data_IF_704599706960
#
_entry.id   IF_704599706960
#
_cell.length_a   1.000
_cell.length_b   1.000
_cell.length_c   1.000
_cell.angle_alpha   90.00
_cell.angle_beta   90.00
_cell.angle_gamma   90.00
#
_symmetry.space_group_name_H-M   'P 1'
#
loop_
_entity.id
_entity.type
_entity.pdbx_description
1 polymer ?
#
# COMPACT_ATOMS: atom_id res chain seq x y z
N UNK A 1 52.49 23.53 -2.50
CA UNK A 1 51.32 21.70 -3.28
C UNK A 1 49.86 21.96 -2.69
N UNK A 2 49.28 22.01 -4.13
CA UNK A 2 47.89 21.96 -3.78
C UNK A 2 47.56 21.00 -3.53
N UNK A 3 46.66 20.04 -2.96
CA UNK A 3 46.25 18.62 -2.32
C UNK A 3 45.05 18.29 -3.41
N UNK A 4 44.64 17.46 -4.45
CA UNK A 4 43.94 17.00 -5.41
C UNK A 4 42.62 16.53 -4.27
N UNK A 5 41.81 16.76 -3.89
CA UNK A 5 41.11 16.05 -3.81
C UNK A 5 40.41 15.15 -4.27
N UNK A 6 41.07 13.90 -4.40
CA UNK A 6 39.89 12.67 -5.34
C UNK A 6 38.20 12.91 -4.41
N UNK A 7 37.69 12.88 -5.20
CA UNK A 7 36.13 12.81 -4.79
C UNK A 7 36.28 11.34 -5.46
N UNK A 8 35.73 10.13 -4.76
CA UNK A 8 35.00 8.75 -4.94
C UNK A 8 33.87 8.77 -6.06
N UNK A 9 34.15 8.53 -7.40
CA UNK A 9 33.13 8.60 -8.13
C UNK A 9 31.89 7.99 -7.42
N UNK A 10 30.82 8.46 -7.99
CA UNK A 10 29.35 7.85 -6.86
C UNK A 10 29.43 6.35 -7.94
N UNK A 11 29.40 5.52 -6.52
CA UNK A 11 28.70 3.84 -6.97
C UNK A 11 28.13 3.84 -7.58
N UNK A 12 27.93 2.86 -8.90
CA UNK A 12 26.52 2.66 -9.74
C UNK A 12 25.44 2.65 -8.84
N UNK A 13 23.94 3.37 -8.92
CA UNK A 13 22.84 3.16 -8.49
C UNK A 13 22.50 1.56 -8.84
N UNK A 14 22.56 0.81 -7.97
CA UNK A 14 21.79 -0.35 -8.42
C UNK A 14 20.60 0.12 -8.19
N UNK A 15 20.14 -0.40 -9.67
CA UNK A 15 18.62 -0.18 -9.89
C UNK A 15 17.12 -0.95 -9.19
N UNK A 16 16.40 0.00 -8.79
CA UNK A 16 15.84 -0.67 -7.69
C UNK A 16 14.89 -2.20 -8.28
N UNK A 17 14.72 -2.73 -7.47
CA UNK A 17 13.97 -4.30 -7.66
C UNK A 17 12.85 -4.33 -8.77
N UNK A 18 12.07 -3.09 -8.33
CA UNK A 18 10.60 -2.74 -9.27
C UNK A 18 10.76 -2.80 -10.58
N UNK A 19 12.03 -1.28 -10.91
CA UNK A 19 12.24 -1.13 -12.16
C UNK A 19 13.33 -2.36 -13.28
N UNK A 20 13.61 -2.98 -12.37
CA UNK A 20 14.21 -4.36 -13.01
C UNK A 20 12.78 -5.35 -13.47
N UNK A 21 11.97 -5.38 -12.54
CA UNK A 21 10.93 -6.25 -13.06
C UNK A 21 9.92 -5.58 -14.05
N UNK A 22 9.81 -4.48 -14.04
CA UNK A 22 9.09 -3.59 -15.31
C UNK A 22 9.61 -4.32 -16.79
N UNK A 23 11.13 -4.30 -16.62
CA UNK A 23 11.95 -4.42 -17.67
C UNK A 23 11.86 -5.90 -18.02
N UNK A 24 12.31 -7.08 -16.90
CA UNK A 24 12.06 -8.93 -17.15
C UNK A 24 10.95 -9.29 -17.61
N UNK A 25 10.03 -8.27 -16.59
CA UNK A 25 8.82 -9.13 -16.44
C UNK A 25 7.64 -8.46 -16.66
N UNK A 26 7.40 -7.83 -18.17
CA UNK A 26 6.05 -6.83 -18.41
C UNK A 26 5.15 -7.11 -17.46
N UNK A 27 4.17 -6.65 -18.00
CA UNK A 27 2.31 -6.81 -16.94
C UNK A 27 1.52 -6.01 -18.04
N UNK A 28 0.68 -6.47 -18.34
CA UNK A 28 -0.45 -5.45 -19.19
C UNK A 28 -1.10 -4.28 -18.41
N UNK A 29 -1.28 -4.80 -17.38
CA UNK A 29 -1.74 -3.63 -15.76
C UNK A 29 -0.44 -2.51 -16.26
N UNK A 30 -0.72 -0.89 -16.20
CA UNK A 30 -0.72 0.01 -15.73
C UNK A 30 -1.13 0.60 -14.48
N UNK A 31 -0.05 0.41 -13.42
CA UNK A 31 -0.48 1.43 -12.32
C UNK A 31 -0.91 2.56 -12.27
N UNK A 32 -0.61 3.55 -13.21
CA UNK A 32 -0.56 5.02 -13.42
C UNK A 32 -1.68 5.25 -14.25
N UNK A 33 -2.45 3.84 -14.54
CA UNK A 33 -3.62 4.24 -15.62
C UNK A 33 -4.89 3.85 -14.51
N UNK A 34 -4.36 3.08 -13.82
CA UNK A 34 -5.37 2.52 -12.26
C UNK A 34 -5.36 3.80 -11.58
N UNK A 35 -4.36 4.28 -11.19
CA UNK A 35 -4.42 5.84 -10.63
C UNK A 35 -5.50 6.95 -11.15
N UNK A 36 -5.20 6.63 -12.22
CA UNK A 36 -5.58 7.60 -13.04
C UNK A 36 -7.33 7.55 -13.28
N UNK A 37 -7.76 6.19 -13.24
CA UNK A 37 -9.49 5.77 -13.10
C UNK A 37 -10.00 6.26 -11.75
N UNK A 38 -8.64 5.33 -10.78
CA UNK A 38 -9.60 5.69 -9.20
C UNK A 38 -9.32 7.69 -9.11
N UNK A 39 -8.96 8.03 -9.38
CA UNK A 39 -8.88 9.27 -8.99
C UNK A 39 -10.03 10.52 -9.70
N UNK A 40 -10.64 9.82 -10.80
CA UNK A 40 -11.22 10.80 -12.05
C UNK A 40 -12.56 9.88 -11.31
N UNK A 41 -12.53 9.45 -11.31
CA UNK A 41 -13.75 7.88 -11.25
C UNK A 41 -15.30 8.99 -10.50
N UNK A 42 -16.42 9.26 -10.59
CA UNK A 42 -17.52 9.93 -9.83
C UNK A 42 -17.94 8.10 -9.20
N UNK A 43 -18.04 6.86 -9.45
CA UNK A 43 -18.88 5.93 -8.85
C UNK A 43 -17.22 4.89 -9.04
N UNK A 44 -17.40 4.70 -7.62
CA UNK A 44 -16.18 4.11 -7.43
C UNK A 44 -16.62 2.21 -7.63
N UNK A 45 -17.72 2.52 -7.71
CA UNK A 45 -18.23 0.64 -8.15
C UNK A 45 -17.75 0.30 -9.30
N UNK A 46 -17.79 1.33 -10.68
CA UNK A 46 -17.12 1.25 -11.98
C UNK A 46 -16.01 1.29 -11.84
N UNK A 47 -15.24 1.86 -11.02
CA UNK A 47 -13.93 2.15 -10.88
C UNK A 47 -13.24 0.49 -10.62
N UNK A 48 -13.56 0.12 -9.33
CA UNK A 48 -12.93 -1.43 -9.03
C UNK A 48 -13.68 -2.42 -9.91
N UNK A 49 -14.81 -2.87 -10.37
CA UNK A 49 -14.76 -3.34 -11.88
C UNK A 49 -14.15 -3.22 -12.59
N UNK A 50 -13.79 -2.45 -13.15
CA UNK A 50 -12.68 -2.25 -14.44
C UNK A 50 -11.48 -2.59 -13.35
N UNK A 51 -10.91 -2.16 -12.37
CA UNK A 51 -9.82 -2.50 -11.56
C UNK A 51 -9.82 -4.52 -11.85
N UNK A 52 -10.68 -5.17 -11.72
CA UNK A 52 -10.54 -6.39 -11.37
C UNK A 52 -10.83 -7.02 -13.33
N UNK A 53 -10.64 -6.13 -14.04
CA UNK A 53 -11.11 -6.50 -15.07
C UNK A 53 -9.69 -6.26 -16.13
N UNK A 54 -9.07 -5.40 -15.05
CA UNK A 54 -7.10 -5.12 -15.66
C UNK A 54 -6.42 -5.81 -14.83
N UNK A 55 -6.49 -6.52 -13.68
CA UNK A 55 -6.12 -6.36 -12.98
C UNK A 55 -5.17 -8.26 -13.23
N UNK A 56 -3.96 -7.84 -13.32
CA UNK A 56 -2.92 -9.08 -13.45
C UNK A 56 -2.13 -9.68 -12.42
N UNK A 57 -2.74 -10.80 -12.21
CA UNK A 57 -1.71 -11.47 -10.70
C UNK A 57 -0.72 -11.75 -10.92
N UNK A 58 -0.42 -12.12 -12.32
CA UNK A 58 1.19 -12.37 -12.56
C UNK A 58 1.91 -11.35 -12.25
N UNK A 59 1.68 -10.14 -12.62
CA UNK A 59 2.71 -9.03 -12.66
C UNK A 59 2.22 -8.36 -11.55
N UNK A 60 1.27 -8.79 -10.51
CA UNK A 60 0.84 -7.95 -8.76
C UNK A 60 0.57 -8.81 -7.90
N UNK A 61 0.64 -8.25 -6.82
CA UNK A 61 -0.33 -9.06 -5.70
C UNK A 61 -1.05 -7.69 -4.62
N UNK A 62 -2.08 -8.31 -3.89
CA UNK A 62 -2.99 -7.93 -2.98
C UNK A 62 -2.42 -8.00 -1.55
N UNK A 63 -2.32 -7.21 -1.19
CA UNK A 63 -1.68 -7.27 0.89
C UNK A 63 -2.52 -6.98 1.91
N UNK A 64 -2.70 -7.44 2.78
CA UNK A 64 -3.59 -7.18 3.85
C UNK A 64 -2.21 -6.89 4.92
N UNK A 65 -2.17 -5.90 5.94
CA UNK A 65 -1.13 -5.57 6.74
C UNK A 65 -2.14 -4.80 7.88
N UNK A 66 -1.91 -5.38 8.92
CA UNK A 66 -2.30 -5.76 10.14
C UNK A 66 -1.32 -4.97 11.30
N UNK A 67 -1.77 -3.92 11.28
CA UNK A 67 -0.69 -3.27 12.61
C UNK A 67 -0.59 -4.26 13.91
N UNK A 68 0.78 -5.03 14.35
CA UNK A 68 1.36 -5.40 15.34
C UNK A 68 0.85 -5.58 16.87
N UNK A 69 0.65 -3.93 16.87
CA UNK A 69 0.72 -3.45 18.51
C UNK A 69 -0.67 -2.77 18.63
N UNK A 70 -1.92 -2.95 18.71
CA UNK A 70 -3.20 -2.50 18.70
C UNK A 70 -3.13 -1.77 19.95
N UNK A 71 -2.59 -2.36 20.87
CA UNK A 71 -2.91 -2.10 22.37
C UNK A 71 -1.72 -1.04 22.33
N UNK A 72 -1.33 -0.18 21.93
CA UNK A 72 -0.28 0.96 21.88
C UNK A 72 -0.82 2.14 21.19
N UNK A 73 -2.21 2.04 20.42
CA UNK A 73 -3.37 2.88 19.94
C UNK A 73 -3.99 3.54 20.64
N UNK A 74 -3.53 4.29 21.09
CA UNK A 74 -4.19 5.25 22.38
C UNK A 74 -5.32 6.31 22.08
N UNK A 75 -4.46 7.31 21.49
CA UNK A 75 -4.84 8.06 20.89
C UNK A 75 -5.36 8.74 19.27
N UNK A 76 -6.76 9.03 18.53
CA UNK A 76 -6.81 8.90 17.22
C UNK A 76 -6.13 9.84 16.14
N UNK A 77 -5.59 10.84 16.67
CA UNK A 77 -4.47 11.98 16.10
C UNK A 77 -3.48 11.15 16.44
N UNK A 78 -2.62 10.62 17.40
CA UNK A 78 -1.13 9.90 17.26
C UNK A 78 -1.20 9.01 15.94
N UNK A 79 -2.50 7.96 16.29
CA UNK A 79 -2.49 6.91 15.03
C UNK A 79 -2.67 7.38 13.39
N UNK A 80 -2.92 8.68 13.25
CA UNK A 80 -3.10 9.41 12.20
C UNK A 80 -1.65 9.77 11.75
N UNK A 81 -1.10 10.43 13.04
CA UNK A 81 0.31 11.09 12.61
C UNK A 81 0.70 9.64 12.40
N UNK A 82 1.36 8.20 12.79
CA UNK A 82 1.62 7.18 12.70
C UNK A 82 1.77 6.99 11.17
N UNK A 83 0.25 6.58 10.78
CA UNK A 83 -0.15 6.78 8.99
C UNK A 83 0.34 7.65 7.98
N UNK A 84 1.01 8.81 8.58
CA UNK A 84 1.04 9.84 7.66
C UNK A 84 2.81 10.00 7.56
N UNK A 85 3.42 9.41 9.62
CA UNK A 85 5.15 8.99 8.89
C UNK A 85 5.41 8.25 7.68
N UNK A 86 4.02 6.73 7.92
CA UNK A 86 5.08 5.60 6.88
C UNK A 86 4.45 6.14 5.46
N UNK A 87 3.29 6.68 5.68
CA UNK A 87 2.99 7.26 3.44
C UNK A 87 4.14 8.17 3.29
N UNK A 88 5.32 8.84 4.23
CA UNK A 88 5.92 9.19 3.81
C UNK A 88 7.46 8.83 3.55
N UNK A 89 7.58 7.49 4.61
CA UNK A 89 8.62 7.00 4.35
C UNK A 89 8.74 5.77 2.98
N UNK A 90 7.60 5.32 2.52
CA UNK A 90 7.08 4.85 1.61
C UNK A 90 7.53 5.29 0.15
N UNK A 91 7.47 6.70 -0.02
CA UNK A 91 7.54 7.36 -1.33
C UNK A 91 8.55 6.74 -2.29
N UNK A 92 9.67 6.31 -1.84
CA UNK A 92 10.54 5.99 -3.16
C UNK A 92 9.71 4.76 -3.67
N UNK A 93 8.90 4.23 -3.22
CA UNK A 93 7.98 2.73 -4.05
C UNK A 93 6.46 3.08 -4.72
N UNK A 94 6.66 4.32 -4.40
CA UNK A 94 4.97 5.06 -5.13
C UNK A 94 4.89 4.60 -6.48
N UNK A 95 5.86 4.61 -7.28
CA UNK A 95 5.72 3.79 -8.86
C UNK A 95 4.77 2.84 -8.57
N UNK A 96 5.12 2.12 -8.04
CA UNK A 96 4.56 0.26 -7.89
C UNK A 96 3.60 0.32 -6.64
N UNK A 97 3.02 0.77 -6.27
CA UNK A 97 2.40 0.98 -4.85
C UNK A 97 0.87 1.89 -4.86
N UNK A 98 -0.24 0.81 -4.84
CA UNK A 98 -1.31 2.06 -4.29
C UNK A 98 -2.23 1.29 -3.67
N UNK A 99 -3.17 1.61 -2.63
CA UNK A 99 -4.05 1.30 -1.51
C UNK A 99 -4.55 2.32 -0.80
N UNK A 100 -5.21 1.62 0.32
CA UNK A 100 -5.28 2.66 1.92
C UNK A 100 -4.56 2.06 2.62
N UNK A 101 -4.47 2.78 3.52
CA UNK A 101 -4.10 3.05 5.14
C UNK A 101 -5.36 3.51 5.86
N UNK A 102 -5.90 2.70 6.63
CA UNK A 102 -7.26 2.93 7.83
C UNK A 102 -7.50 3.13 9.07
N UNK A 103 -7.42 3.70 9.60
CA UNK A 103 -7.68 3.30 11.41
C UNK A 103 -9.26 2.91 11.47
N UNK A 104 -9.81 1.97 11.99
CA UNK A 104 -11.11 0.98 12.39
C UNK A 104 -11.16 1.27 13.70
N UNK A 105 -12.08 0.98 14.30
CA UNK A 105 -12.42 0.37 15.66
C UNK A 105 -13.10 1.46 16.43
N UNK A 106 -12.74 1.69 17.65
CA UNK A 106 -13.26 2.68 18.87
C UNK A 106 -12.65 4.00 18.59
N UNK A 107 -12.53 5.20 19.12
CA UNK A 107 -11.66 5.52 19.74
C UNK A 107 -11.51 6.27 21.08
N UNK A 108 -11.27 5.05 21.73
CA UNK A 108 -10.88 4.53 22.92
C UNK A 108 -9.51 3.63 22.92
N UNK A 109 -8.76 4.00 24.27
CA UNK A 109 -7.26 3.71 24.44
C UNK A 109 -7.53 1.65 24.19
N UNK A 110 -6.42 1.33 22.62
CA UNK A 110 -6.55 -0.13 22.83
C UNK A 110 -7.69 -0.79 21.78
N UNK A 111 -8.55 0.52 21.41
CA UNK A 111 -9.68 -0.25 20.48
C UNK A 111 -9.71 -0.04 19.03
N UNK A 112 -8.78 0.96 18.91
CA UNK A 112 -8.20 1.17 17.63
C UNK A 112 -7.55 -0.03 16.79
N UNK A 113 -7.49 -0.27 15.43
CA UNK A 113 -6.71 -1.07 14.79
C UNK A 113 -6.46 -0.27 13.48
N UNK A 114 -4.81 -0.30 12.71
CA UNK A 114 -4.62 -0.25 11.72
C UNK A 114 -4.52 -1.09 10.94
N UNK A 115 -5.23 -1.01 9.91
CA UNK A 115 -5.49 -2.00 8.44
C UNK A 115 -5.04 -1.61 7.22
N UNK A 116 -4.09 -2.04 6.68
CA UNK A 116 -3.47 -1.40 5.47
C UNK A 116 -4.09 -1.99 4.07
N UNK A 117 -4.40 -1.74 2.98
CA UNK A 117 -4.52 -2.86 1.41
C UNK A 117 -3.86 -2.37 0.63
N UNK A 118 -2.68 -2.74 0.36
CA UNK A 118 -1.88 -2.61 -0.69
C UNK A 118 -1.90 -3.35 -2.40
N UNK A 119 -1.81 -2.79 -3.12
CA UNK A 119 -1.48 -3.13 -4.44
C UNK A 119 -0.07 -3.05 -5.17
N UNK A 120 0.60 -3.78 -5.06
CA UNK A 120 2.23 -4.00 -5.14
C UNK A 120 2.58 -4.96 -6.32
N UNK A 121 3.35 -4.06 -6.96
CA UNK A 121 4.44 -5.02 -8.19
C UNK A 121 4.69 -6.22 -7.64
N UNK A 122 5.12 -7.32 -8.09
CA UNK A 122 5.40 -8.94 -8.23
C UNK A 122 4.35 -9.18 -7.08
N UNK A 123 5.17 -10.19 -6.74
CA UNK A 123 4.69 -11.29 -5.76
C UNK A 123 4.80 -11.40 -4.31
N UNK A 124 5.67 -10.29 -4.10
CA UNK A 124 6.45 -10.17 -2.31
C UNK A 124 6.13 -9.07 -1.75
N UNK A 125 5.81 -8.83 -1.10
CA UNK A 125 5.78 -7.18 -0.03
C UNK A 125 6.95 -6.72 0.65
N UNK A 126 8.62 -7.99 0.09
CA UNK A 126 9.53 -7.64 0.55
C UNK A 126 10.36 -6.16 0.46
N UNK A 127 10.02 -5.79 -0.48
CA UNK A 127 10.15 -4.43 -1.57
C UNK A 127 9.74 -2.95 -0.63
N UNK A 128 8.17 -3.29 -0.01
CA UNK A 128 8.06 -2.61 1.36
C UNK A 128 8.18 -2.36 2.52
N UNK A 129 9.10 -3.51 2.97
CA UNK A 129 9.52 -3.73 4.19
C UNK A 129 11.13 -2.87 3.98
N UNK A 130 11.36 -3.50 2.80
CA UNK A 130 12.82 -3.06 2.63
C UNK A 130 12.68 -1.36 2.41
N UNK A 131 11.90 -0.57 2.10
CA UNK A 131 12.03 0.73 1.57
C UNK A 131 11.67 1.31 2.89
N UNK A 132 10.88 0.81 3.82
CA UNK A 132 9.98 1.25 4.94
C UNK A 132 9.84 0.32 6.21
N UNK A 133 11.04 0.62 7.34
CA UNK A 133 11.17 -0.37 8.29
C UNK A 133 10.24 -0.01 9.27
N UNK A 134 9.11 0.89 9.27
CA UNK A 134 7.67 0.53 9.99
C UNK A 134 6.90 -0.48 9.39
N UNK A 135 7.09 -1.11 7.94
CA UNK A 135 6.20 -1.94 7.65
C UNK A 135 6.77 -3.48 8.56
N UNK A 136 7.87 -3.20 9.09
CA UNK A 136 7.84 -4.35 9.77
C UNK A 136 6.78 -4.77 11.05
N UNK A 137 6.24 -3.41 11.44
CA UNK A 137 5.19 -3.38 12.54
C UNK A 137 4.08 -3.88 12.28
N UNK A 138 3.54 -4.32 11.05
CA UNK A 138 2.60 -4.78 9.93
C UNK A 138 2.56 -6.40 9.82
N UNK A 139 1.87 -7.61 10.16
CA UNK A 139 1.29 -8.54 9.31
C UNK A 139 1.36 -8.54 8.23
N UNK A 140 1.71 -9.22 7.41
CA UNK A 140 1.70 -9.00 6.25
C UNK A 140 0.65 -10.10 5.58
N UNK A 141 -0.52 -10.37 5.07
CA UNK A 141 -1.33 -11.47 4.52
C UNK A 141 -1.39 -10.99 2.92
N UNK A 142 -1.12 -11.86 2.28
CA UNK A 142 -1.52 -12.18 0.62
C UNK A 142 -2.89 -12.00 0.55
N UNK A 143 -3.68 -11.16 -0.15
CA UNK A 143 -4.94 -11.69 -0.63
C UNK A 143 -4.71 -12.76 -2.13
N UNK A 144 -5.68 -13.98 -2.02
CA UNK A 144 -5.40 -15.30 -2.87
C UNK A 144 -5.57 -14.81 -4.14
N UNK A 145 -5.10 -15.61 -5.16
CA UNK A 145 -5.52 -15.24 -6.49
C UNK A 145 -6.28 -16.70 -7.05
N UNK A 146 -6.91 -16.57 -8.07
CA UNK A 146 -8.01 -16.15 -8.60
C UNK A 146 -8.93 -14.70 -6.87
N UNK A 147 -9.26 -13.35 -6.75
CA UNK A 147 -9.73 -12.99 -5.93
C UNK A 147 -11.32 -13.44 -5.49
N UNK A 148 -11.68 -13.76 -4.49
CA UNK A 148 -13.10 -14.22 -4.52
C UNK A 148 -13.57 -12.96 -4.60
N UNK A 149 -15.55 -13.57 -4.77
CA UNK A 149 -16.35 -12.33 -4.12
C UNK A 149 -16.45 -11.69 -2.49
N UNK A 150 -15.73 -12.44 -1.87
CA UNK A 150 -15.74 -11.70 -0.72
C UNK A 150 -14.43 -10.99 -0.03
N UNK A 151 -13.23 -11.19 -0.86
CA UNK A 151 -12.03 -10.05 -1.00
C UNK A 151 -12.52 -9.02 -1.93
N UNK A 152 -13.32 -9.33 -2.92
CA UNK A 152 -13.80 -7.84 -3.80
C UNK A 152 -14.33 -7.11 -3.07
N UNK A 153 -15.22 -7.93 -2.23
CA UNK A 153 -16.35 -6.65 -1.70
C UNK A 153 -15.46 -5.96 -0.52
N UNK A 154 -14.56 -6.91 0.23
CA UNK A 154 -13.62 -6.15 1.38
C UNK A 154 -12.67 -5.53 0.62
N UNK A 155 -12.07 -6.03 -0.30
CA UNK A 155 -11.45 -4.80 -0.91
C UNK A 155 -12.00 -3.55 -1.35
N UNK A 156 -13.32 -3.79 -2.12
CA UNK A 156 -14.30 -2.49 -2.15
C UNK A 156 -14.53 -1.20 -0.98
N UNK A 157 -15.09 -2.10 0.45
CA UNK A 157 -15.15 -1.47 1.03
C UNK A 157 -13.97 -0.66 1.88
N UNK A 158 -12.83 -1.32 1.85
CA UNK A 158 -11.44 -0.97 2.24
C UNK A 158 -10.58 0.44 1.61
N UNK A 159 -10.83 0.20 0.49
CA UNK A 159 -10.04 1.00 -0.72
C UNK A 159 -11.44 2.16 -1.14
N UNK A 160 -12.19 2.36 -0.86
CA UNK A 160 -13.07 3.24 -1.16
C UNK A 160 -13.66 3.88 -0.05
N UNK A 161 -13.81 2.98 1.08
CA UNK A 161 -13.94 3.43 2.99
C UNK A 161 -15.59 3.70 2.38
N UNK A 162 -16.37 2.70 1.69
CA UNK A 162 -18.00 2.77 1.69
C UNK A 162 -18.60 2.17 2.84
N UNK A 163 -18.10 1.25 3.77
CA UNK A 163 -18.66 1.04 4.95
C UNK A 163 -17.85 0.48 6.43
N UNK A 164 -18.52 -0.16 7.42
CA UNK A 164 -17.77 -0.21 8.45
C UNK A 164 -16.47 -1.58 7.66
N UNK A 165 -15.66 -0.89 7.96
CA UNK A 165 -14.07 -2.17 7.84
C UNK A 165 -14.19 -3.18 9.23
N UNK A 166 -14.57 -4.23 7.87
CA UNK A 166 -14.18 -5.76 9.07
C UNK A 166 -15.17 -5.66 10.42
N UNK A 167 -16.67 -5.49 9.76
CA UNK A 167 -18.10 -4.61 10.99
C UNK A 167 -17.61 -3.56 11.91
N UNK A 168 -16.28 -2.60 11.62
CA UNK A 168 -16.01 -1.83 12.81
C UNK A 168 -16.00 -0.48 12.22
N UNK A 169 -16.30 0.65 12.96
CA UNK A 169 -16.35 1.97 12.56
C UNK A 169 -15.13 2.52 11.39
N UNK A 170 -15.17 3.05 10.44
CA UNK A 170 -13.89 3.76 10.04
C UNK A 170 -13.54 5.01 10.93
N UNK A 171 -12.61 4.93 11.65
CA UNK A 171 -12.27 6.30 12.13
C UNK A 171 -11.21 7.33 11.22
N UNK A 172 -10.73 6.57 10.46
CA UNK A 172 -9.24 7.73 9.35
C UNK A 172 -9.04 6.91 8.32
N UNK A 173 -9.50 7.43 7.19
CA UNK A 173 -8.35 6.40 5.90
C UNK A 173 -7.92 7.48 5.06
N UNK A 174 -6.70 7.06 4.59
CA UNK A 174 -5.93 7.77 3.79
C UNK A 174 -5.40 6.88 2.03
N UNK A 175 -5.95 7.29 1.05
CA UNK A 175 -5.53 6.64 -0.17
C UNK A 175 -3.53 7.30 -0.28
N UNK A 176 -2.54 6.04 -0.46
CA UNK A 176 -1.64 5.90 -0.60
C UNK A 176 -1.81 6.08 -2.83
N UNK A 177 -1.51 6.64 -3.27
CA UNK A 177 -1.34 6.60 -4.81
C UNK A 177 -0.49 7.65 -5.11
#
# INVERSE_FOLDING_TARGET
>A
EEGVFDNPAPAPKVEHPFKIMDKTNPTPFSMDAWKKIYSNCSDYHDAMKQFFELYDSNGWSIWRGDYQYDSELRVLFMTSNLIGGFIQRTDEIRKWLFGTCTIRGKEEPGSMKVTHYFLIRGDSIQPLIDCNDDAACYTWTRVPAPVSEEDKKTLYDYWCSEGPLDGEACLDSRVYK
#
